data_IF_471352630595
#
_entry.id   IF_471352630595
#
_cell.length_a   1.000
_cell.length_b   1.000
_cell.length_c   1.000
_cell.angle_alpha   90.00
_cell.angle_beta   90.00
_cell.angle_gamma   90.00
#
_symmetry.space_group_name_H-M   'P 1'
#
loop_
_entity.id
_entity.type
_entity.pdbx_description
1 polymer ?
#
# COMPACT_ATOMS: atom_id res chain seq x y z
N UNK A 1 29.89 29.57 18.89
CA UNK A 1 29.15 28.32 18.87
C UNK A 1 27.94 29.52 19.43
N UNK A 2 26.86 29.30 18.33
CA UNK A 2 25.16 29.72 17.69
C UNK A 2 25.09 28.64 17.40
N UNK A 3 24.39 27.79 17.64
CA UNK A 3 23.69 26.45 17.81
C UNK A 3 22.94 26.22 16.70
N UNK A 4 22.15 24.95 15.78
CA UNK A 4 21.99 25.16 14.56
C UNK A 4 20.90 26.24 14.07
N UNK A 5 20.83 26.27 13.25
CA UNK A 5 19.66 27.31 12.43
C UNK A 5 18.30 26.65 12.64
N UNK A 6 17.17 27.21 12.82
CA UNK A 6 15.66 26.92 12.99
C UNK A 6 15.19 27.47 12.02
N UNK A 7 15.35 26.53 10.51
CA UNK A 7 14.77 26.84 9.18
C UNK A 7 13.17 26.98 9.01
N UNK A 8 12.41 26.06 10.05
CA UNK A 8 11.21 25.66 10.65
C UNK A 8 10.65 25.36 11.99
N UNK A 9 9.88 25.64 11.95
CA UNK A 9 9.22 24.82 14.16
C UNK A 9 7.86 25.46 13.32
N UNK A 10 7.20 24.01 13.76
CA UNK A 10 5.68 24.04 13.90
C UNK A 10 5.32 22.62 14.39
N UNK A 11 3.96 22.64 14.90
CA UNK A 11 2.79 21.87 15.42
C UNK A 11 2.07 20.73 14.32
N UNK A 12 2.52 20.08 13.54
CA UNK A 12 1.63 19.73 12.26
C UNK A 12 1.00 18.34 13.03
N UNK A 13 -0.38 18.40 13.30
CA UNK A 13 -1.22 17.10 14.14
C UNK A 13 -0.36 16.58 15.57
N UNK A 14 -0.19 15.13 15.54
CA UNK A 14 0.49 14.77 16.57
C UNK A 14 1.86 14.72 16.74
N UNK A 15 2.64 15.98 15.76
CA UNK A 15 3.99 16.13 15.70
C UNK A 15 4.43 17.64 15.98
N UNK A 16 5.33 18.10 17.03
CA UNK A 16 6.12 18.85 16.96
C UNK A 16 7.43 18.75 15.70
N UNK A 17 7.35 19.65 15.20
CA UNK A 17 8.31 19.32 13.99
C UNK A 17 9.62 20.91 13.91
N UNK A 18 10.92 20.44 14.30
CA UNK A 18 11.86 21.26 14.32
C UNK A 18 12.32 20.70 12.87
N UNK A 19 13.13 21.86 11.92
CA UNK A 19 13.62 21.42 10.61
C UNK A 19 15.42 22.65 10.87
N UNK A 20 16.42 21.83 10.83
CA UNK A 20 17.15 22.60 11.43
C UNK A 20 18.29 22.34 10.19
N UNK A 21 19.22 23.33 10.38
CA UNK A 21 20.40 23.70 9.22
C UNK A 21 21.94 24.04 10.27
N UNK A 22 22.77 23.13 9.67
CA UNK A 22 23.81 22.84 10.61
C UNK A 22 24.66 22.62 9.45
N UNK A 23 26.52 22.98 10.19
CA UNK A 23 27.49 22.94 9.31
C UNK A 23 28.77 22.04 10.28
N UNK A 24 28.17 21.64 11.70
CA UNK A 24 28.63 20.76 12.86
C UNK A 24 28.05 19.86 13.04
N UNK A 25 28.21 18.52 13.12
CA UNK A 25 26.99 17.60 13.84
C UNK A 25 26.96 17.58 15.55
N UNK A 26 28.07 18.35 15.91
CA UNK A 26 28.05 18.49 17.35
C UNK A 26 26.47 19.44 17.80
N UNK A 27 26.62 20.30 16.95
CA UNK A 27 25.84 21.75 17.38
C UNK A 27 24.22 21.15 17.45
N UNK A 28 24.02 19.76 16.19
CA UNK A 28 22.62 19.42 16.31
C UNK A 28 22.66 18.79 17.36
N UNK A 29 23.41 17.64 17.66
CA UNK A 29 23.80 16.50 18.93
C UNK A 29 23.39 17.65 20.54
N UNK A 30 24.05 18.57 20.23
CA UNK A 30 23.90 19.29 21.47
C UNK A 30 22.16 20.24 21.79
N UNK A 31 22.05 20.20 20.35
CA UNK A 31 20.59 20.80 20.51
C UNK A 31 19.29 19.27 20.64
N UNK A 32 19.24 18.62 20.36
CA UNK A 32 18.90 17.44 20.42
C UNK A 32 19.00 16.76 22.01
N UNK A 33 19.95 16.90 22.96
CA UNK A 33 20.35 16.76 24.11
C UNK A 33 19.47 18.26 24.86
N UNK A 34 19.54 19.16 24.54
CA UNK A 34 18.98 20.43 25.12
C UNK A 34 17.20 20.09 24.90
N UNK A 35 16.66 19.70 23.82
CA UNK A 35 15.30 19.63 23.73
C UNK A 35 15.01 18.16 23.92
N UNK A 36 15.74 17.30 24.67
CA UNK A 36 15.23 15.74 25.15
C UNK A 36 14.62 15.12 23.66
N UNK A 37 15.55 15.01 22.75
CA UNK A 37 15.60 13.71 21.82
C UNK A 37 16.74 12.64 21.99
N UNK A 38 16.02 11.50 21.52
CA UNK A 38 16.59 10.43 21.58
C UNK A 38 17.44 10.41 20.28
N UNK A 39 18.75 9.52 20.13
CA UNK A 39 19.23 9.28 19.25
C UNK A 39 20.25 8.28 19.05
N UNK A 40 20.74 7.94 18.73
CA UNK A 40 22.03 6.31 19.10
C UNK A 40 23.47 6.78 18.11
N UNK A 41 24.32 6.53 18.91
CA UNK A 41 25.52 7.00 18.50
C UNK A 41 25.99 6.38 17.41
N UNK A 42 25.95 5.40 16.66
CA UNK A 42 25.64 4.99 15.54
C UNK A 42 25.53 5.89 14.60
N UNK A 43 24.24 6.55 14.94
CA UNK A 43 23.89 7.86 13.95
C UNK A 43 24.43 8.95 13.43
N UNK A 44 25.77 8.53 14.03
CA UNK A 44 26.32 10.08 14.55
C UNK A 44 26.71 10.32 13.15
N UNK A 45 27.91 9.48 12.64
CA UNK A 45 28.85 9.22 11.49
C UNK A 45 27.50 9.33 10.38
N UNK A 46 26.70 9.07 10.04
CA UNK A 46 25.43 9.39 9.17
C UNK A 46 25.23 10.72 8.96
N UNK A 47 24.91 11.34 10.43
CA UNK A 47 24.31 12.72 10.21
C UNK A 47 24.98 13.47 10.11
N UNK A 48 27.00 13.36 10.09
CA UNK A 48 28.15 13.68 9.39
C UNK A 48 27.73 13.79 7.74
N UNK A 49 27.37 12.54 7.33
CA UNK A 49 27.82 12.98 6.14
C UNK A 49 26.49 13.61 5.32
N UNK A 50 25.87 13.55 5.77
CA UNK A 50 24.10 14.26 5.55
C UNK A 50 24.04 16.12 5.65
N UNK A 51 24.84 16.29 6.72
CA UNK A 51 25.79 17.54 6.65
C UNK A 51 26.46 18.33 6.02
N UNK A 52 27.43 17.02 5.23
CA UNK A 52 28.82 17.29 4.57
C UNK A 52 27.78 17.44 2.85
N UNK A 53 26.58 16.90 2.89
CA UNK A 53 26.13 16.76 1.84
C UNK A 53 25.19 18.18 1.25
N UNK A 54 24.98 18.99 2.71
CA UNK A 54 23.93 20.52 2.65
C UNK A 54 22.90 19.98 3.12
N UNK A 55 22.35 18.89 3.32
CA UNK A 55 21.09 18.00 3.81
C UNK A 55 20.16 19.17 4.84
N UNK A 56 18.92 19.45 5.01
CA UNK A 56 18.26 20.07 6.12
C UNK A 56 17.98 18.46 7.32
N UNK A 57 18.01 18.52 8.44
CA UNK A 57 16.85 17.76 9.79
C UNK A 57 16.44 17.78 9.63
N UNK A 58 14.95 17.11 9.61
CA UNK A 58 13.41 17.35 10.36
C UNK A 58 13.40 16.70 11.50
N UNK A 59 13.66 17.28 12.57
CA UNK A 59 13.43 16.49 14.26
C UNK A 59 11.77 16.37 14.45
N UNK A 60 10.85 15.15 15.02
CA UNK A 60 10.23 15.17 14.57
C UNK A 60 10.08 14.92 16.24
N UNK A 61 9.01 15.13 17.13
CA UNK A 61 9.02 15.08 18.44
C UNK A 61 7.17 14.46 18.92
N UNK A 62 6.60 13.78 19.24
CA UNK A 62 5.29 13.34 18.99
C UNK A 62 4.69 14.11 20.72
N UNK A 63 3.80 15.23 20.57
CA UNK A 63 3.22 15.68 21.33
C UNK A 63 2.26 14.44 22.73
N UNK A 64 2.78 15.18 23.71
CA UNK A 64 1.93 13.69 24.52
C UNK A 64 0.25 14.05 24.76
N UNK A 65 -0.08 13.11 24.15
CA UNK A 65 -1.47 12.39 24.53
C UNK A 65 -1.94 11.02 25.32
N UNK A 66 -3.31 11.11 25.58
CA UNK A 66 -3.42 9.37 25.89
C UNK A 66 -3.52 8.49 25.39
N UNK A 67 -3.91 9.08 24.13
CA UNK A 67 -4.23 8.28 22.62
C UNK A 67 -3.27 8.65 21.69
N UNK A 68 -2.15 8.55 21.60
CA UNK A 68 -1.85 10.03 20.09
C UNK A 68 -1.85 8.80 19.11
N UNK A 69 -2.73 9.77 18.27
CA UNK A 69 -2.95 8.80 16.56
C UNK A 69 -1.74 9.32 15.93
N UNK A 70 -0.81 8.63 15.72
CA UNK A 70 0.34 8.90 14.11
C UNK A 70 -0.30 9.04 13.11
N UNK A 71 -0.03 9.64 12.58
CA UNK A 71 -0.68 10.16 10.89
C UNK A 71 0.45 10.28 9.96
N UNK A 72 0.47 10.10 9.17
CA UNK A 72 1.74 10.33 7.74
C UNK A 72 1.59 11.60 7.80
N UNK A 73 2.74 12.23 7.59
CA UNK A 73 3.23 13.51 7.07
C UNK A 73 3.38 14.00 6.10
N UNK A 74 3.21 15.65 5.51
CA UNK A 74 3.47 15.47 4.46
C UNK A 74 4.96 16.46 4.08
N UNK A 75 5.57 16.35 3.62
CA UNK A 75 7.37 16.95 3.38
C UNK A 75 6.84 17.71 2.35
N UNK A 76 6.70 19.02 2.41
CA UNK A 76 7.18 19.80 0.84
C UNK A 76 8.45 20.75 0.61
N UNK A 77 8.91 20.55 -0.17
CA UNK A 77 10.66 21.41 -0.26
C UNK A 77 10.85 21.74 -2.00
N UNK A 78 11.71 22.75 -1.98
CA UNK A 78 11.88 23.00 -3.42
C UNK A 78 12.51 22.03 -4.50
N UNK A 79 13.09 20.80 -3.80
CA UNK A 79 14.23 19.80 -4.67
C UNK A 79 13.02 19.42 -5.37
N UNK A 80 13.87 19.11 -6.85
CA UNK A 80 12.95 18.39 -7.89
C UNK A 80 13.45 16.64 -8.14
N UNK A 81 14.30 16.50 -7.67
CA UNK A 81 14.56 15.03 -7.48
C UNK A 81 14.34 13.95 -6.60
N UNK A 82 13.24 13.90 -6.43
CA UNK A 82 12.85 12.46 -5.08
C UNK A 82 13.86 11.81 -4.61
N UNK A 83 13.82 11.84 -3.48
CA UNK A 83 15.06 10.89 -2.54
C UNK A 83 14.21 10.41 -1.23
N UNK A 84 14.36 9.26 -1.12
CA UNK A 84 14.24 8.31 0.20
C UNK A 84 15.15 8.23 1.13
N UNK A 85 14.73 8.99 2.42
CA UNK A 85 16.41 9.14 3.27
C UNK A 85 16.38 7.87 3.96
N UNK A 86 17.41 6.78 3.50
CA UNK A 86 16.95 5.66 3.80
C UNK A 86 18.71 5.19 4.63
N UNK A 87 19.66 5.68 4.77
CA UNK A 87 20.53 5.65 5.33
C UNK A 87 20.61 6.65 7.23
N UNK A 88 20.01 6.88 7.38
CA UNK A 88 19.45 7.28 8.94
C UNK A 88 18.53 6.08 9.14
N UNK A 89 17.64 5.05 8.85
CA UNK A 89 17.10 3.95 9.09
C UNK A 89 17.79 3.41 9.14
N UNK A 90 19.04 2.80 8.93
CA UNK A 90 19.90 1.76 8.79
C UNK A 90 20.30 1.32 10.33
N UNK A 91 20.37 2.16 11.64
CA UNK A 91 20.39 1.86 12.84
C UNK A 91 19.20 1.87 13.32
N UNK A 92 18.25 1.52 12.94
CA UNK A 92 17.09 0.45 13.58
C UNK A 92 15.97 -0.25 12.46
N UNK A 93 16.90 -0.24 11.42
CA UNK A 93 16.53 -1.43 10.19
C UNK A 93 16.51 -3.04 10.71
N UNK A 94 15.66 -3.91 10.33
CA UNK A 94 15.55 -5.11 9.98
C UNK A 94 16.44 -5.94 9.00
N UNK A 95 16.41 -6.84 8.96
CA UNK A 95 17.10 -7.60 7.61
C UNK A 95 15.73 -7.86 6.52
N UNK A 96 15.84 -7.38 5.19
CA UNK A 96 15.13 -7.88 4.39
C UNK A 96 14.13 -6.42 4.39
N UNK A 97 14.00 -5.47 4.92
CA UNK A 97 13.24 -4.18 5.07
C UNK A 97 12.37 -4.01 3.79
N UNK A 98 11.07 -3.97 4.35
CA UNK A 98 10.03 -3.39 3.11
C UNK A 98 10.04 -2.32 2.33
N UNK A 99 10.69 -1.69 1.51
CA UNK A 99 10.75 -0.38 0.88
C UNK A 99 9.32 -0.78 -0.27
N UNK A 100 8.00 0.40 0.04
CA UNK A 100 6.98 0.77 -1.27
C UNK A 100 7.08 2.25 -1.36
N UNK A 101 7.61 2.45 -2.66
CA UNK A 101 7.15 3.93 -2.70
C UNK A 101 6.34 3.96 -4.20
N UNK A 102 5.32 5.31 -4.10
CA UNK A 102 4.50 5.56 -4.58
C UNK A 102 4.48 6.94 -5.47
N UNK A 103 4.86 6.84 -6.85
CA UNK A 103 5.10 8.53 -7.46
C UNK A 103 4.07 8.81 -8.08
N UNK A 104 3.44 9.74 -8.01
CA UNK A 104 2.13 10.48 -8.94
C UNK A 104 3.20 11.62 -9.53
N UNK A 105 2.51 11.33 -10.65
CA UNK A 105 3.59 12.13 -12.05
C UNK A 105 3.42 11.93 -13.16
N UNK A 106 3.86 12.32 -14.30
CA UNK A 106 3.32 12.99 -15.38
C UNK A 106 3.90 11.52 -16.56
N UNK A 107 4.98 11.04 -15.84
CA UNK A 107 5.43 9.90 -16.69
C UNK A 107 6.37 8.70 -15.75
N UNK A 108 6.35 7.20 -16.12
CA UNK A 108 6.77 6.52 -14.90
C UNK A 108 8.30 7.21 -14.31
N UNK A 109 8.43 6.95 -12.99
CA UNK A 109 9.35 7.00 -12.20
C UNK A 109 10.15 5.90 -12.52
N UNK A 110 11.43 6.24 -12.22
CA UNK A 110 13.11 5.02 -12.39
C UNK A 110 13.82 5.50 -11.36
N UNK A 111 14.15 4.44 -10.52
CA UNK A 111 15.85 4.64 -9.86
C UNK A 111 16.87 5.49 -10.69
N UNK A 112 17.69 5.87 -9.77
CA UNK A 112 18.59 6.97 -11.08
C UNK A 112 20.50 6.14 -10.32
N UNK A 113 20.26 5.84 -9.18
CA UNK A 113 21.72 5.28 -8.40
C UNK A 113 21.28 3.91 -8.06
N UNK A 114 20.20 3.36 -7.86
CA UNK A 114 19.28 2.02 -7.79
C UNK A 114 19.34 1.28 -9.07
N UNK A 115 19.82 0.37 -9.28
CA UNK A 115 19.29 -0.51 -10.26
C UNK A 115 18.15 -0.51 -10.51
N UNK A 116 17.78 -1.50 -11.66
CA UNK A 116 16.11 -1.97 -11.65
C UNK A 116 16.26 -3.39 -12.13
N UNK A 117 15.54 -4.56 -11.19
CA UNK A 117 15.83 -5.55 -11.58
C UNK A 117 13.92 -5.81 -12.40
N UNK A 118 14.08 -7.39 -13.08
CA UNK A 118 12.78 -7.63 -13.68
C UNK A 118 12.98 -9.37 -12.89
N UNK A 119 11.63 -9.26 -11.80
CA UNK A 119 12.06 -11.02 -11.62
C UNK A 119 11.77 -11.70 -11.98
N UNK A 120 12.42 -13.06 -12.44
CA UNK A 120 12.28 -14.55 -12.77
C UNK A 120 10.88 -14.34 -12.44
N UNK A 121 9.98 -14.84 -13.74
CA UNK A 121 8.58 -14.87 -13.49
C UNK A 121 8.41 -16.45 -12.98
N UNK A 122 9.27 -17.66 -13.38
CA UNK A 122 9.04 -18.38 -12.86
C UNK A 122 9.51 -19.45 -11.44
N UNK A 123 10.02 -17.99 -10.64
CA UNK A 123 10.35 -18.54 -9.21
C UNK A 123 9.45 -17.61 -8.50
N UNK A 124 8.01 -17.32 -8.81
CA UNK A 124 6.75 -17.24 -8.66
C UNK A 124 5.97 -18.38 -7.63
N UNK A 125 5.38 -18.27 -6.97
CA UNK A 125 4.27 -18.89 -6.50
C UNK A 125 2.95 -18.66 -7.11
N UNK A 126 3.33 -19.14 -8.57
CA UNK A 126 1.51 -18.81 -8.79
C UNK A 126 0.38 -19.44 -8.07
N UNK A 127 0.04 -20.66 -8.81
CA UNK A 127 -0.71 -21.94 -7.42
C UNK A 127 -1.41 -20.67 -6.56
N UNK A 128 -0.23 -20.29 -5.37
CA UNK A 128 -1.01 -19.80 -4.09
C UNK A 128 -0.51 -18.06 -4.10
N UNK A 129 -1.46 -17.43 -5.20
CA UNK A 129 -1.53 -15.94 -5.70
C UNK A 129 0.05 -15.01 -5.11
N UNK A 130 1.17 -15.97 -5.20
CA UNK A 130 2.60 -15.19 -5.24
C UNK A 130 2.62 -15.04 -3.52
N UNK A 131 2.19 -15.78 -3.21
CA UNK A 131 2.58 -16.25 -1.47
C UNK A 131 3.79 -15.69 -1.29
N UNK A 132 4.91 -16.14 -1.90
CA UNK A 132 6.40 -16.04 -1.82
C UNK A 132 7.56 -14.68 -2.51
N UNK A 133 6.06 -13.66 -3.12
CA UNK A 133 6.63 -12.92 -3.74
C UNK A 133 7.87 -12.05 -3.10
N UNK A 134 7.50 -11.32 -1.44
CA UNK A 134 8.65 -10.71 -0.93
C UNK A 134 9.97 -11.43 -1.20
N UNK A 135 10.18 -12.93 -1.02
CA UNK A 135 11.31 -13.86 -1.24
C UNK A 135 12.02 -13.78 -2.67
N UNK A 136 11.04 -14.14 -3.88
CA UNK A 136 11.37 -13.55 -4.70
C UNK A 136 11.90 -12.38 -5.02
N UNK A 137 11.89 -11.36 -4.76
CA UNK A 137 12.23 -10.08 -4.64
C UNK A 137 13.46 -10.17 -4.31
N UNK A 138 13.16 -10.53 -2.76
CA UNK A 138 14.98 -10.04 -2.20
C UNK A 138 15.66 -10.88 -3.09
N UNK A 139 15.21 -12.04 -3.19
CA UNK A 139 16.74 -12.92 -3.49
C UNK A 139 17.35 -11.89 -5.11
N UNK A 140 16.28 -11.65 -5.85
CA UNK A 140 16.76 -10.78 -7.41
C UNK A 140 17.09 -9.45 -7.02
N UNK A 141 16.74 -8.73 -5.93
CA UNK A 141 17.59 -7.68 -5.23
C UNK A 141 19.13 -7.68 -4.90
N UNK A 142 19.45 -9.19 -4.54
CA UNK A 142 20.36 -9.40 -3.77
C UNK A 142 21.28 -10.42 -4.72
N UNK A 143 21.06 -10.17 -6.07
CA UNK A 143 21.68 -10.64 -7.37
C UNK A 143 22.51 -9.91 -7.64
N UNK A 144 23.95 -10.61 -7.99
CA UNK A 144 25.31 -9.87 -8.34
C UNK A 144 25.10 -8.21 -8.63
N UNK A 145 24.29 -8.25 -9.88
CA UNK A 145 24.13 -7.09 -10.74
C UNK A 145 23.48 -6.15 -10.13
N UNK A 146 22.51 -6.89 -9.19
CA UNK A 146 21.68 -5.97 -8.54
C UNK A 146 22.44 -5.08 -6.99
N UNK A 147 23.23 -5.90 -6.29
CA UNK A 147 23.81 -5.78 -5.66
C UNK A 147 23.35 -4.93 -3.79
N UNK A 148 22.02 -5.51 -4.25
CA UNK A 148 21.52 -5.09 -2.89
C UNK A 148 20.90 -3.76 -3.35
N UNK A 149 20.86 -3.22 -3.91
CA UNK A 149 20.42 -1.69 -4.57
C UNK A 149 19.61 -1.98 -5.46
N UNK A 150 18.67 -2.31 -5.70
CA UNK A 150 17.81 -2.28 -6.92
C UNK A 150 16.51 -2.21 -6.32
N UNK A 151 15.37 -1.58 -7.50
CA UNK A 151 13.88 -1.74 -7.06
C UNK A 151 13.17 -2.46 -8.64
N UNK A 152 11.91 -2.92 -7.65
CA UNK A 152 11.04 -3.30 -8.83
C UNK A 152 9.91 -3.03 -9.15
N UNK A 153 9.45 -2.50 -10.49
CA UNK A 153 8.24 -1.53 -10.40
C UNK A 153 6.93 -2.32 -10.66
N UNK A 154 5.96 -2.39 -9.93
CA UNK A 154 5.01 -3.47 -9.49
C UNK A 154 4.39 -2.85 -10.50
N UNK A 155 4.27 -1.35 -10.76
CA UNK A 155 2.83 -1.02 -11.62
C UNK A 155 3.18 0.21 -12.25
N UNK A 156 2.76 0.88 -13.55
CA UNK A 156 3.40 2.16 -13.95
C UNK A 156 2.40 2.09 -15.00
N UNK A 157 1.54 3.38 -15.14
CA UNK A 157 0.32 3.59 -15.45
C UNK A 157 -0.88 4.68 -15.28
N UNK A 158 -1.64 4.71 -15.90
CA UNK A 158 -3.10 5.74 -15.62
C UNK A 158 -3.12 5.74 -13.87
N UNK A 159 -3.28 6.68 -13.23
CA UNK A 159 -3.58 7.34 -12.41
C UNK A 159 -5.31 6.88 -12.04
N UNK A 160 -6.03 6.86 -12.96
CA UNK A 160 -7.24 6.42 -12.39
C UNK A 160 -7.46 5.16 -11.71
N UNK A 161 -6.56 4.02 -11.29
CA UNK A 161 -6.93 3.14 -10.78
C UNK A 161 -6.55 3.39 -9.28
N UNK A 162 -6.73 4.48 -8.97
CA UNK A 162 -6.28 4.81 -7.48
C UNK A 162 -8.04 5.24 -7.03
N UNK A 163 -8.46 4.57 -6.22
CA UNK A 163 -9.64 4.77 -5.93
C UNK A 163 -9.97 5.78 -5.33
N UNK A 164 -10.90 7.52 -5.47
CA UNK A 164 -11.16 8.79 -4.94
C UNK A 164 -12.08 8.40 -3.44
N UNK A 165 -12.85 7.03 -3.27
CA UNK A 165 -13.84 6.85 -2.19
C UNK A 165 -13.12 7.12 -0.89
N UNK A 166 -13.95 7.87 0.02
CA UNK A 166 -13.75 8.57 1.17
C UNK A 166 -12.32 9.38 1.21
N UNK A 167 -11.70 9.67 0.12
CA UNK A 167 -10.84 10.85 0.28
C UNK A 167 -11.54 11.96 0.70
N UNK A 168 -12.60 12.81 -0.56
CA UNK A 168 -12.97 13.92 -0.42
C UNK A 168 -14.89 13.40 -0.91
N UNK A 169 -15.56 14.16 -0.03
CA UNK A 169 -16.66 14.94 -0.19
C UNK A 169 -17.45 16.22 -0.29
N UNK A 170 -18.05 16.62 -1.35
CA UNK A 170 -18.44 18.23 -1.81
C UNK A 170 -19.82 18.40 -0.29
N UNK A 171 -20.58 17.26 0.26
CA UNK A 171 -21.06 17.33 1.45
C UNK A 171 -20.43 17.49 2.91
N UNK A 172 -18.99 17.55 2.60
CA UNK A 172 -18.24 17.54 3.91
C UNK A 172 -17.99 18.66 4.30
N UNK A 173 -18.82 19.59 5.22
CA UNK A 173 -18.66 21.11 5.38
C UNK A 173 -18.73 21.74 6.54
N UNK A 174 -17.39 22.09 7.15
CA UNK A 174 -16.91 22.41 8.76
C UNK A 174 -17.63 23.62 8.62
N UNK A 175 -18.05 24.50 8.31
CA UNK A 175 -18.75 25.64 8.88
C UNK A 175 -20.40 24.75 9.26
N UNK A 176 -20.79 23.55 9.50
CA UNK A 176 -21.97 23.16 9.52
C UNK A 176 -22.12 23.14 11.29
N UNK A 177 -20.71 22.71 11.57
CA UNK A 177 -20.35 23.17 12.82
C UNK A 177 -20.09 24.01 13.90
N UNK A 178 -19.80 25.47 13.10
CA UNK A 178 -20.10 26.58 14.22
C UNK A 178 -20.84 27.11 14.59
N UNK A 179 -21.40 27.11 15.97
CA UNK A 179 -22.71 27.82 16.45
C UNK A 179 -23.40 26.36 16.69
N UNK A 180 -23.12 25.10 15.94
CA UNK A 180 -24.01 23.82 16.40
C UNK A 180 -24.33 23.17 18.19
N UNK A 181 -25.39 23.31 18.46
CA UNK A 181 -25.34 22.26 19.86
C UNK A 181 -24.38 20.94 19.56
N UNK A 182 -23.82 20.71 20.47
CA UNK A 182 -22.92 19.16 20.94
C UNK A 182 -24.12 17.82 19.93
N UNK A 183 -25.71 18.03 20.71
CA UNK A 183 -26.57 17.01 20.63
C UNK A 183 -27.00 16.92 19.28
N UNK A 184 -26.94 17.72 18.29
CA UNK A 184 -27.11 18.11 16.95
C UNK A 184 -25.79 17.27 15.50
N UNK A 185 -24.42 17.47 16.52
CA UNK A 185 -23.20 16.77 15.69
C UNK A 185 -23.83 15.64 15.00
N UNK A 186 -23.99 14.66 15.74
CA UNK A 186 -24.37 13.52 15.02
C UNK A 186 -25.15 13.41 13.82
N UNK A 187 -26.34 13.98 14.01
CA UNK A 187 -27.05 14.05 12.89
C UNK A 187 -26.57 15.17 11.72
N UNK A 188 -25.77 15.91 12.43
CA UNK A 188 -24.61 16.80 10.76
C UNK A 188 -24.25 15.82 10.15
N UNK A 189 -22.92 14.89 11.27
CA UNK A 189 -22.15 13.88 10.17
C UNK A 189 -22.91 12.67 9.43
N UNK A 190 -24.10 12.43 9.79
CA UNK A 190 -24.78 11.54 9.44
C UNK A 190 -24.86 12.15 7.96
N UNK A 191 -25.95 13.69 7.66
CA UNK A 191 -26.23 14.06 6.73
C UNK A 191 -25.03 14.62 6.02
N UNK A 192 -24.02 14.86 5.88
CA UNK A 192 -22.62 14.71 5.98
C UNK A 192 -22.30 13.26 4.82
N UNK A 193 -22.97 12.64 5.79
CA UNK A 193 -22.39 10.91 5.02
C UNK A 193 -21.06 10.80 5.42
N UNK A 194 -20.70 10.96 6.45
CA UNK A 194 -19.31 10.81 6.89
C UNK A 194 -19.13 9.76 8.31
N UNK A 195 -20.33 9.85 8.82
CA UNK A 195 -20.57 8.92 9.80
C UNK A 195 -21.52 8.27 9.88
N UNK A 196 -22.18 6.87 10.53
CA UNK A 196 -23.30 6.17 10.74
C UNK A 196 -23.13 5.37 11.61
N UNK A 197 -24.22 5.37 12.63
CA UNK A 197 -24.17 4.56 13.58
C UNK A 197 -25.57 3.51 13.63
N UNK A 198 -26.02 2.34 13.63
CA UNK A 198 -26.77 1.26 14.01
C UNK A 198 -26.94 0.33 15.06
N UNK A 199 -28.29 0.57 16.06
CA UNK A 199 -28.29 -0.68 17.20
C UNK A 199 -29.05 -2.53 16.55
N UNK A 200 -27.96 -2.54 16.91
CA UNK A 200 -28.13 -4.42 16.58
C UNK A 200 -28.91 -5.25 17.52
N UNK A 201 -28.47 -4.64 18.71
CA UNK A 201 -28.27 -5.09 20.01
C UNK A 201 -27.53 -4.43 21.05
N UNK A 202 -26.81 -4.27 20.07
CA UNK A 202 -25.25 -3.30 20.54
C UNK A 202 -25.07 -2.44 19.42
N UNK A 203 -24.22 -0.99 19.89
CA UNK A 203 -24.39 -0.27 18.90
C UNK A 203 -22.83 0.25 18.44
N UNK A 204 -23.64 0.50 17.23
CA UNK A 204 -22.02 0.00 16.04
C UNK A 204 -22.09 1.58 15.47
N UNK A 205 -20.80 2.21 15.41
CA UNK A 205 -20.66 3.26 14.59
C UNK A 205 -20.08 2.74 13.57
N UNK A 206 -20.16 3.39 12.07
CA UNK A 206 -18.96 3.50 10.76
C UNK A 206 -18.35 4.90 10.56
N UNK A 207 -17.44 4.92 10.66
CA UNK A 207 -16.61 5.99 10.27
C UNK A 207 -15.87 6.29 9.05
N UNK A 208 -16.23 6.89 7.92
CA UNK A 208 -16.14 6.73 6.85
C UNK A 208 -15.21 7.41 6.24
N UNK A 209 -13.94 8.63 7.63
CA UNK A 209 -13.16 8.84 7.48
C UNK A 209 -12.39 8.48 8.56
N UNK A 210 -10.86 7.81 8.40
CA UNK A 210 -10.10 6.79 9.80
C UNK A 210 -9.66 8.48 10.95
N UNK A 211 -10.00 9.24 10.85
CA UNK A 211 -9.49 10.75 11.79
C UNK A 211 -10.49 11.37 12.40
N UNK A 212 -11.98 10.61 11.74
CA UNK A 212 -13.07 11.42 12.44
C UNK A 212 -13.05 11.31 14.12
N UNK A 213 -13.31 9.55 14.11
CA UNK A 213 -12.98 9.06 15.65
C UNK A 213 -12.86 10.18 16.33
N UNK A 214 -11.05 9.91 16.19
CA UNK A 214 -9.88 10.54 17.05
C UNK A 214 -10.40 12.27 17.50
N UNK A 215 -10.74 12.97 16.24
CA UNK A 215 -11.16 14.19 15.89
C UNK A 215 -12.46 14.71 17.66
N UNK A 216 -13.41 13.32 17.01
CA UNK A 216 -14.56 13.60 17.96
C UNK A 216 -13.90 13.20 19.15
N UNK A 217 -13.26 12.46 19.81
CA UNK A 217 -12.72 11.88 21.43
C UNK A 217 -12.05 13.36 21.70
N UNK A 218 -11.50 14.25 20.77
CA UNK A 218 -10.58 15.31 21.01
C UNK A 218 -11.93 16.44 21.76
N UNK A 219 -12.93 16.29 21.15
CA UNK A 219 -13.73 17.81 20.90
C UNK A 219 -15.40 17.09 21.59
N UNK A 220 -15.40 16.04 22.03
CA UNK A 220 -16.64 15.21 22.14
C UNK A 220 -16.38 14.28 23.13
N UNK A 221 -15.79 14.01 24.03
CA UNK A 221 -14.74 12.96 24.77
C UNK A 221 -16.72 12.38 25.33
N UNK A 222 -16.96 10.68 25.02
CA UNK A 222 -17.22 10.01 25.39
C UNK A 222 -17.60 9.92 27.31
N UNK A 223 -18.41 9.94 27.61
CA UNK A 223 -18.34 10.11 29.56
C UNK A 223 -17.95 8.75 30.00
N UNK A 224 -17.38 8.82 31.16
CA UNK A 224 -16.82 7.81 32.17
C UNK A 224 -17.44 6.72 32.42
N UNK A 225 -16.99 5.67 31.49
CA UNK A 225 -18.33 4.27 31.60
C UNK A 225 -19.05 3.66 30.57
N UNK A 226 -19.20 4.67 29.73
CA UNK A 226 -20.24 4.43 28.59
C UNK A 226 -19.58 4.82 27.39
N UNK A 227 -19.62 3.64 26.36
CA UNK A 227 -19.09 3.21 25.52
C UNK A 227 -19.04 4.17 24.00
N UNK A 228 -18.05 4.96 23.42
CA UNK A 228 -17.97 5.96 22.64
C UNK A 228 -19.36 5.93 21.21
N UNK A 229 -19.77 3.82 21.32
CA UNK A 229 -20.79 4.03 19.96
C UNK A 229 -21.91 4.26 20.85
N UNK A 230 -22.37 4.21 21.76
CA UNK A 230 -23.26 4.37 22.18
C UNK A 230 -23.67 5.89 22.74
N UNK A 231 -22.41 6.39 23.17
CA UNK A 231 -22.12 8.73 23.33
C UNK A 231 -22.79 8.73 21.69
N UNK A 232 -22.23 8.52 20.90
CA UNK A 232 -22.58 9.27 19.31
C UNK A 232 -23.75 8.88 19.02
N UNK A 233 -24.39 7.92 18.92
CA UNK A 233 -25.66 7.09 18.34
C UNK A 233 -26.76 7.88 19.09
N UNK A 234 -26.55 8.51 20.45
CA UNK A 234 -27.57 9.37 20.49
C UNK A 234 -27.12 10.16 21.89
N UNK A 235 -26.60 11.55 21.68
CA UNK A 235 -25.81 12.49 22.09
C UNK A 235 -26.74 13.02 22.94
N UNK A 236 -28.46 13.54 22.68
CA UNK A 236 -29.36 14.05 23.55
C UNK A 236 -29.67 13.01 24.42
N UNK A 237 -29.28 11.79 24.65
CA UNK A 237 -29.33 10.86 25.72
C UNK A 237 -28.58 11.24 26.79
N UNK A 238 -27.47 12.33 26.30
CA UNK A 238 -26.48 12.12 27.57
C UNK A 238 -25.93 13.85 27.55
N UNK A 239 -26.58 14.79 26.98
CA UNK A 239 -26.89 16.08 27.15
C UNK A 239 -26.29 16.81 28.22
N UNK A 240 -26.58 16.07 29.76
CA UNK A 240 -26.29 16.54 30.95
C UNK A 240 -24.95 16.27 31.27
N UNK A 241 -24.51 15.45 30.56
CA UNK A 241 -23.01 14.77 30.69
C UNK A 241 -21.88 15.37 29.38
N UNK A 242 -22.76 15.93 28.44
CA UNK A 242 -21.81 16.78 27.84
C UNK A 242 -21.05 17.68 28.66
N UNK A 243 -19.54 17.70 28.39
CA UNK A 243 -19.04 19.25 29.09
C UNK A 243 -18.95 20.44 27.80
N UNK A 244 -19.92 21.43 27.98
CA UNK A 244 -19.40 22.38 27.09
C UNK A 244 -18.88 23.66 27.16
N UNK A 245 -17.29 23.22 27.98
CA UNK A 245 -16.55 23.89 27.91
C UNK A 245 -15.28 23.62 26.64
N UNK A 246 -15.53 21.89 26.79
CA UNK A 246 -15.03 21.03 25.38
C UNK A 246 -15.26 21.37 24.54
N UNK A 247 -16.99 21.24 24.30
CA UNK A 247 -17.10 21.44 22.87
C UNK A 247 -17.10 22.97 22.48
N UNK A 248 -17.48 23.56 23.32
CA UNK A 248 -17.32 25.29 23.06
C UNK A 248 -19.02 25.39 22.18
N UNK A 249 -18.36 26.42 21.06
CA UNK A 249 -19.50 26.59 20.06
C UNK A 249 -19.32 25.59 18.77
N UNK A 250 -18.34 24.58 18.91
CA UNK A 250 -18.01 23.55 17.74
C UNK A 250 -17.20 24.46 16.54
N UNK A 251 -16.62 25.67 16.76
CA UNK A 251 -15.47 26.30 16.08
C UNK A 251 -14.74 25.62 15.85
N UNK A 252 -13.81 25.11 17.08
CA UNK A 252 -12.30 24.53 17.47
C UNK A 252 -12.51 22.91 16.48
N UNK A 253 -13.54 21.93 16.77
CA UNK A 253 -13.50 21.35 15.88
C UNK A 253 -13.97 21.53 14.25
N UNK A 254 -14.89 22.00 14.00
CA UNK A 254 -14.99 22.78 12.63
C UNK A 254 -13.41 22.95 12.09
N UNK A 255 -12.42 23.72 13.10
CA UNK A 255 -11.54 24.09 12.00
C UNK A 255 -10.79 22.52 12.29
N UNK A 256 -10.42 21.94 13.18
CA UNK A 256 -10.21 20.85 13.15
C UNK A 256 -10.36 20.02 12.12
N UNK A 257 -11.66 19.80 11.71
CA UNK A 257 -12.46 19.04 10.75
C UNK A 257 -11.89 19.24 9.34
N UNK A 258 -11.63 20.79 9.22
CA UNK A 258 -10.93 21.53 8.05
C UNK A 258 -9.98 21.23 7.70
N UNK A 259 -9.21 21.15 8.90
CA UNK A 259 -7.40 21.10 8.61
C UNK A 259 -6.95 19.90 8.33
N UNK A 260 -7.66 18.69 9.29
CA UNK A 260 -7.42 17.26 9.22
C UNK A 260 -8.18 16.17 8.58
N UNK A 261 -9.49 16.53 8.02
CA UNK A 261 -9.77 15.79 6.97
C UNK A 261 -10.27 16.72 5.77
N UNK A 262 -11.43 17.46 5.87
CA UNK A 262 -11.68 18.25 4.77
C UNK A 262 -10.30 18.65 3.39
N UNK A 263 -9.39 19.81 3.75
CA UNK A 263 -8.49 20.22 3.22
C UNK A 263 -7.45 19.36 2.88
N UNK A 264 -7.21 18.08 3.05
CA UNK A 264 -6.28 17.25 2.83
C UNK A 264 -6.66 16.60 2.22
N UNK A 265 -7.77 16.07 2.60
CA UNK A 265 -8.91 15.13 1.32
C UNK A 265 -8.68 15.79 -0.11
N UNK A 266 -9.21 17.42 0.00
CA UNK A 266 -9.62 18.08 -1.24
C UNK A 266 -8.12 17.93 -2.07
N UNK A 267 -7.11 18.01 -1.27
CA UNK A 267 -5.71 18.47 -1.80
C UNK A 267 -5.17 16.78 -2.62
N UNK A 268 -5.71 15.89 -1.89
CA UNK A 268 -5.27 14.80 -2.76
C UNK A 268 -5.96 14.65 -3.80
N UNK A 269 -7.37 14.54 -3.93
CA UNK A 269 -7.83 14.60 -5.17
C UNK A 269 -7.55 15.82 -6.47
N UNK A 270 -7.28 16.69 -5.67
CA UNK A 270 -6.72 17.65 -6.99
C UNK A 270 -4.97 17.11 -7.20
N UNK A 271 -4.18 16.51 -6.55
CA UNK A 271 -3.14 15.50 -6.48
C UNK A 271 -3.53 15.04 -7.93
N UNK A 272 -4.30 13.76 -7.73
CA UNK A 272 -4.67 12.60 -8.66
C UNK A 272 -5.48 12.90 -9.73
N UNK A 273 -6.09 14.47 -9.82
CA UNK A 273 -6.50 15.15 -10.97
C UNK A 273 -5.05 16.09 -12.00
N UNK A 274 -4.65 16.44 -11.18
CA UNK A 274 -3.30 16.91 -12.01
C UNK A 274 -2.17 16.42 -12.38
N UNK A 275 -2.05 15.01 -12.19
CA UNK A 275 -1.15 13.95 -12.33
C UNK A 275 -1.56 13.05 -12.97
N UNK A 276 -1.64 12.63 -13.96
CA UNK A 276 -2.53 11.43 -14.88
C UNK A 276 -1.75 9.60 -14.90
N UNK A 277 -0.84 10.09 -14.25
CA UNK A 277 0.62 8.93 -13.83
C UNK A 277 0.92 8.11 -12.47
N UNK A 278 0.82 7.23 -12.04
CA UNK A 278 1.53 6.55 -10.61
C UNK A 278 2.08 5.27 -11.26
N UNK A 279 3.24 5.79 -10.69
CA UNK A 279 4.45 4.54 -10.50
C UNK A 279 4.42 4.34 -8.98
N UNK A 280 4.62 2.69 -8.61
CA UNK A 280 4.38 1.79 -7.75
C UNK A 280 5.80 1.02 -7.86
N UNK A 281 6.93 0.99 -7.03
CA UNK A 281 8.34 0.30 -7.22
C UNK A 281 8.19 0.00 -5.50
N UNK A 282 9.05 -2.05 -5.59
CA UNK A 282 8.86 -1.77 -4.39
C UNK A 282 10.62 -2.49 -4.35
N UNK A 283 11.23 -2.38 -2.87
CA UNK A 283 12.39 -3.54 -2.70
C UNK A 283 12.29 -4.04 -1.57
N UNK A 284 13.63 -4.62 -1.15
CA UNK A 284 13.58 -5.37 0.06
C UNK A 284 14.96 -5.02 0.60
N UNK A 285 15.35 -4.41 1.73
CA UNK A 285 17.42 -4.09 1.33
C UNK A 285 17.32 -4.31 3.25
N UNK A 286 18.67 -4.57 3.64
CA UNK A 286 18.77 -4.58 5.10
C UNK A 286 19.94 -4.02 5.11
N UNK A 287 20.04 -3.59 6.82
CA UNK A 287 20.60 -2.33 7.21
C UNK A 287 22.09 -2.52 6.80
N UNK A 288 22.83 -3.34 6.36
CA UNK A 288 24.36 -2.95 5.54
C UNK A 288 24.28 -2.84 4.57
N UNK A 289 23.22 -2.21 3.41
CA UNK A 289 23.00 -1.89 2.42
C UNK A 289 22.48 -0.92 2.07
N UNK A 290 22.33 -0.21 3.27
CA UNK A 290 21.32 1.23 3.23
C UNK A 290 23.16 2.14 3.22
N UNK A 291 23.29 1.89 2.38
CA UNK A 291 24.62 3.01 1.97
C UNK A 291 24.70 4.16 1.25
N UNK A 292 23.26 4.28 0.72
CA UNK A 292 23.05 5.43 -0.50
C UNK A 292 21.37 5.61 -0.14
N UNK A 293 21.05 6.85 -0.43
CA UNK A 293 19.65 7.20 -0.48
C UNK A 293 18.67 6.58 -1.84
N UNK A 294 18.08 5.78 -2.28
CA UNK A 294 17.37 6.11 -3.50
C UNK A 294 17.41 7.03 -4.36
N UNK A 295 17.41 7.69 -5.20
CA UNK A 295 16.90 8.94 -5.82
C UNK A 295 15.90 8.29 -7.06
N UNK A 296 15.47 9.34 -7.54
CA UNK A 296 14.30 8.79 -8.66
C UNK A 296 14.34 10.58 -9.99
N UNK A 297 13.90 9.95 -10.99
CA UNK A 297 13.66 10.47 -11.87
C UNK A 297 11.99 9.85 -12.73
N UNK A 298 11.75 10.76 -13.78
CA UNK A 298 10.98 10.46 -14.69
C UNK A 298 11.40 9.72 -16.06
N UNK A 299 10.94 8.91 -17.00
CA UNK A 299 11.62 8.14 -18.31
C UNK A 299 9.93 8.18 -19.14
N UNK A 300 9.61 8.83 -20.32
CA UNK A 300 8.56 9.48 -20.54
C UNK A 300 8.89 7.90 -21.75
N UNK A 301 9.91 7.68 -22.14
CA UNK A 301 9.87 6.80 -23.37
C UNK A 301 9.60 4.81 -22.89
N UNK A 302 9.35 4.88 -21.65
CA UNK A 302 9.17 3.39 -21.17
C UNK A 302 7.24 3.20 -21.27
N UNK A 303 7.15 1.85 -21.60
CA UNK A 303 5.81 1.24 -21.12
C UNK A 303 5.29 1.42 -20.03
N UNK A 304 3.78 1.31 -19.77
CA UNK A 304 3.17 0.84 -19.25
C UNK A 304 3.26 -0.34 -18.41
N UNK A 305 3.59 -0.63 -17.19
CA UNK A 305 3.52 -1.99 -16.28
C UNK A 305 2.11 -1.81 -15.54
N UNK A 306 1.94 -3.16 -15.74
CA UNK A 306 0.03 -4.13 -15.84
C UNK A 306 0.12 -3.93 -13.91
N UNK A 307 -1.08 -3.76 -13.22
CA UNK A 307 -1.20 -3.78 -11.63
C UNK A 307 -1.67 -5.07 -11.77
N UNK A 308 -2.28 -5.76 -12.21
CA UNK A 308 -2.48 -7.48 -12.23
C UNK A 308 -1.65 -8.02 -13.16
N UNK A 309 -1.29 -9.56 -12.87
CA UNK A 309 -0.32 -10.43 -13.56
C UNK A 309 -1.29 -11.36 -12.96
N UNK A 310 -1.52 -12.07 -14.52
CA UNK A 310 -2.39 -13.38 -14.45
C UNK A 310 -1.84 -14.33 -15.29
N UNK A 311 -1.34 -15.39 -14.62
CA UNK A 311 -0.86 -17.24 -14.99
C UNK A 311 -2.58 -17.72 -15.37
N UNK A 312 -2.56 -18.02 -16.49
CA UNK A 312 -3.95 -18.81 -16.31
C UNK A 312 -3.54 -20.70 -16.84
N UNK A 313 -4.44 -21.11 -15.76
CA UNK A 313 -4.39 -22.74 -15.49
C UNK A 313 -5.34 -23.48 -16.38
N UNK A 314 -4.62 -24.65 -17.55
CA UNK A 314 -5.81 -25.01 -17.97
C UNK A 314 -5.05 -26.62 -17.19
N UNK A 315 -6.27 -27.18 -16.83
CA UNK A 315 -6.43 -28.43 -15.96
C UNK A 315 -6.88 -29.64 -17.34
N UNK A 316 -6.04 -30.51 -17.12
CA UNK A 316 -6.37 -31.16 -18.60
C UNK A 316 -6.62 -32.65 -17.70
N UNK A 317 -7.88 -33.91 -18.16
CA UNK A 317 -8.65 -34.52 -17.75
C UNK A 317 -7.70 -35.97 -17.37
N UNK A 318 -6.10 -36.15 -17.89
CA UNK A 318 -5.49 -36.88 -17.44
C UNK A 318 -4.70 -36.57 -15.70
N UNK A 319 -5.08 -35.79 -15.45
CA UNK A 319 -4.77 -34.88 -14.06
C UNK A 319 -3.59 -33.74 -13.98
N UNK A 320 -3.12 -34.26 -15.51
CA UNK A 320 -1.43 -32.68 -15.60
C UNK A 320 -2.25 -31.45 -15.28
N UNK A 321 -1.58 -30.30 -15.64
CA UNK A 321 -1.53 -29.00 -15.34
C UNK A 321 -0.36 -28.06 -16.97
N UNK A 322 -0.95 -27.53 -17.13
CA UNK A 322 -0.38 -26.35 -17.89
C UNK A 322 -0.59 -24.58 -17.85
N UNK A 323 0.03 -24.09 -17.12
CA UNK A 323 -0.12 -22.74 -16.90
C UNK A 323 0.78 -21.44 -17.76
N UNK A 324 -0.03 -21.02 -18.12
CA UNK A 324 0.13 -19.54 -19.59
C UNK A 324 0.99 -18.76 -18.73
N UNK A 325 1.93 -17.79 -17.94
CA UNK A 325 2.25 -17.36 -17.48
C UNK A 325 1.94 -15.64 -18.37
N UNK A 326 2.53 -14.77 -17.34
CA UNK A 326 2.01 -13.61 -18.14
C UNK A 326 2.79 -12.58 -19.19
N UNK A 327 3.71 -13.42 -19.66
CA UNK A 327 5.05 -13.27 -20.65
C UNK A 327 4.55 -14.16 -21.36
N UNK A 328 3.78 -15.25 -21.84
CA UNK A 328 3.43 -15.91 -22.90
C UNK A 328 4.24 -17.72 -22.55
N UNK A 329 5.11 -17.39 -21.25
CA UNK A 329 5.61 -19.03 -21.00
C UNK A 329 4.65 -19.99 -20.53
N UNK A 330 5.08 -21.29 -21.00
CA UNK A 330 4.21 -22.03 -21.00
C UNK A 330 5.04 -23.32 -19.65
N UNK A 331 4.54 -23.18 -18.63
CA UNK A 331 4.61 -24.03 -17.67
C UNK A 331 3.92 -25.70 -17.39
N UNK A 332 4.83 -26.89 -17.73
CA UNK A 332 3.79 -28.34 -17.07
C UNK A 332 4.11 -28.41 -16.00
N UNK A 333 2.96 -29.00 -15.39
CA UNK A 333 2.83 -29.16 -13.95
C UNK A 333 2.32 -30.84 -14.01
N UNK A 334 3.23 -31.78 -13.57
CA UNK A 334 2.23 -32.77 -13.47
C UNK A 334 1.87 -33.49 -11.93
N UNK A 335 0.37 -34.27 -12.66
CA UNK A 335 -0.44 -35.06 -11.78
C UNK A 335 -1.03 -33.59 -11.20
N UNK A 336 -1.50 -32.42 -11.22
CA UNK A 336 -1.57 -31.72 -10.21
C UNK A 336 -0.96 -31.14 -9.05
N UNK A 337 0.44 -31.49 -9.18
CA UNK A 337 1.34 -31.70 -8.44
C UNK A 337 1.30 -29.68 -8.29
N UNK A 338 2.28 -29.72 -6.63
CA UNK A 338 3.54 -28.41 -6.68
C UNK A 338 4.02 -27.64 -7.75
N UNK A 339 3.78 -26.23 -7.65
CA UNK A 339 4.71 -25.66 -8.74
C UNK A 339 6.17 -26.33 -9.09
N UNK A 340 6.44 -26.21 -10.06
CA UNK A 340 7.76 -26.60 -10.34
C UNK A 340 9.45 -26.09 -9.80
N UNK A 341 9.87 -27.09 -8.26
CA UNK A 341 11.06 -26.85 -7.63
C UNK A 341 11.98 -26.80 -8.95
N UNK A 342 12.28 -25.53 -9.46
CA UNK A 342 13.34 -25.62 -10.58
C UNK A 342 14.48 -25.34 -10.08
N UNK A 343 15.81 -25.78 -10.60
CA UNK A 343 17.05 -25.89 -10.05
C UNK A 343 17.30 -24.62 -9.48
N UNK A 344 18.54 -25.21 -8.26
CA UNK A 344 19.02 -24.09 -7.30
C UNK A 344 19.63 -23.18 -8.34
N UNK A 345 20.56 -23.31 -8.96
CA UNK A 345 21.29 -22.56 -10.06
C UNK A 345 20.31 -21.56 -11.46
N UNK A 346 18.78 -21.69 -11.27
CA UNK A 346 18.18 -20.78 -11.60
C UNK A 346 17.88 -19.55 -11.24
N UNK A 347 18.32 -18.86 -12.08
CA UNK A 347 18.49 -16.87 -11.54
C UNK A 347 17.24 -16.40 -11.15
N UNK A 348 16.98 -15.40 -10.30
CA UNK A 348 16.14 -14.65 -9.40
C UNK A 348 15.76 -13.54 -9.74
N UNK A 349 16.50 -12.84 -10.94
CA UNK A 349 16.42 -11.82 -11.95
C UNK A 349 16.39 -12.69 -13.29
N UNK A 350 15.62 -12.06 -14.01
CA UNK A 350 14.87 -12.36 -15.76
C UNK A 350 16.47 -11.33 -16.05
N UNK A 351 16.30 -9.84 -15.50
CA UNK A 351 17.30 -8.81 -16.02
C UNK A 351 17.41 -8.06 -15.18
N UNK A 352 18.92 -7.60 -15.00
CA UNK A 352 19.37 -6.16 -14.34
C UNK A 352 19.62 -5.04 -15.04
N UNK A 353 19.21 -3.88 -14.86
CA UNK A 353 18.80 -3.17 -15.50
C UNK A 353 19.46 -1.47 -14.73
N UNK A 354 20.37 -0.52 -15.63
CA UNK A 354 20.50 0.88 -15.21
C UNK A 354 19.44 1.22 -16.23
N UNK A 355 18.51 1.79 -15.52
CA UNK A 355 17.81 3.33 -16.20
C UNK A 355 18.26 4.49 -16.25
N UNK A 356 17.72 4.89 -17.41
CA UNK A 356 18.21 6.25 -18.43
C UNK A 356 16.91 7.37 -17.94
N UNK A 357 16.98 8.63 -17.95
CA UNK A 357 16.22 9.41 -17.87
C UNK A 357 15.05 9.68 -19.24
N UNK A 358 15.72 9.37 -20.22
CA UNK A 358 15.36 8.68 -21.56
C UNK A 358 15.54 7.89 -22.13
N UNK A 359 14.76 6.77 -23.33
CA UNK A 359 15.02 5.68 -24.09
C UNK A 359 14.98 4.55 -23.24
N UNK A 360 15.25 3.49 -23.93
CA UNK A 360 15.16 2.28 -22.98
C UNK A 360 16.35 1.83 -21.80
N UNK A 361 16.34 1.36 -20.86
CA UNK A 361 17.18 0.99 -20.19
C UNK A 361 18.39 0.25 -20.83
N UNK A 362 19.39 0.21 -20.42
CA UNK A 362 20.65 -0.22 -19.87
C UNK A 362 20.79 -1.44 -19.63
N UNK A 363 20.57 -2.92 -20.41
CA UNK A 363 20.71 -3.98 -19.65
C UNK A 363 21.95 -4.48 -19.19
N UNK A 364 22.19 -4.21 -18.21
CA UNK A 364 23.53 -5.18 -17.24
C UNK A 364 23.86 -6.72 -17.18
N UNK A 365 22.79 -7.27 -17.09
CA UNK A 365 22.72 -9.03 -17.03
C UNK A 365 21.69 -8.99 -17.48
N UNK A 366 21.30 -10.29 -18.83
CA UNK A 366 20.05 -10.52 -19.00
C UNK A 366 20.29 -11.98 -18.58
N UNK A 367 19.05 -13.05 -17.98
CA UNK A 367 18.99 -14.47 -18.04
C UNK A 367 18.12 -15.09 -18.79
N UNK A 368 17.51 -14.44 -19.58
CA UNK A 368 16.31 -14.94 -20.29
C UNK A 368 16.54 -16.40 -20.82
N UNK A 369 17.82 -16.49 -22.11
CA UNK A 369 18.14 -17.81 -22.27
C UNK A 369 18.21 -18.76 -21.80
N UNK A 370 19.09 -18.67 -20.54
CA UNK A 370 19.14 -19.65 -19.61
C UNK A 370 18.21 -19.81 -18.98
N UNK A 371 17.08 -18.88 -18.43
CA UNK A 371 15.58 -19.13 -17.85
C UNK A 371 14.73 -20.26 -18.80
N UNK A 372 14.90 -19.97 -19.93
CA UNK A 372 14.14 -20.14 -21.23
C UNK A 372 14.49 -22.03 -21.20
N UNK A 373 15.58 -22.35 -21.18
CA UNK A 373 16.83 -23.15 -21.42
C UNK A 373 16.41 -24.31 -20.23
N UNK A 374 16.64 -23.94 -19.12
CA UNK A 374 15.99 -24.40 -17.60
C UNK A 374 14.46 -25.37 -18.17
N UNK A 375 13.79 -23.79 -18.21
CA UNK A 375 12.12 -24.25 -18.38
C UNK A 375 11.73 -25.01 -19.50
N UNK A 376 12.19 -25.14 -20.52
CA UNK A 376 12.20 -26.33 -21.94
C UNK A 376 13.00 -27.82 -21.13
N UNK A 377 13.84 -27.48 -20.91
CA UNK A 377 14.36 -29.18 -20.16
C UNK A 377 13.13 -29.43 -18.93
N UNK A 378 12.83 -28.79 -18.12
CA UNK A 378 12.02 -29.18 -17.35
C UNK A 378 10.35 -30.04 -18.00
N UNK A 379 10.12 -28.90 -19.04
CA UNK A 379 8.94 -29.45 -19.79
C UNK A 379 8.59 -30.53 -20.62
N UNK A 380 10.23 -30.27 -21.41
CA UNK A 380 10.68 -31.87 -22.14
C UNK A 380 10.56 -33.41 -21.11
N UNK A 381 11.14 -33.06 -19.84
CA UNK A 381 11.66 -34.26 -19.21
C UNK A 381 10.19 -34.58 -18.53
N UNK A 382 9.34 -33.95 -18.27
CA UNK A 382 8.13 -34.42 -17.37
C UNK A 382 6.59 -34.04 -18.21
N UNK A 383 6.66 -33.49 -19.50
CA UNK A 383 5.52 -32.99 -20.56
C UNK A 383 5.37 -34.85 -21.09
N UNK A 384 4.44 -35.83 -20.77
CA UNK A 384 4.24 -37.05 -21.21
C UNK A 384 4.49 -36.70 -22.73
N UNK A 385 5.30 -37.26 -23.78
CA UNK A 385 5.42 -37.72 -25.35
C UNK A 385 4.39 -38.15 -25.83
N UNK A 386 3.09 -38.16 -26.10
CA UNK A 386 1.80 -38.59 -26.88
C UNK A 386 2.54 -38.43 -28.41
N UNK A 387 3.18 -39.38 -28.73
CA UNK A 387 3.41 -39.82 -29.75
C UNK A 387 1.79 -39.19 -30.64
N UNK A 388 2.00 -38.79 -31.66
CA UNK A 388 0.94 -38.18 -32.69
C UNK A 388 1.55 -39.62 -33.72
N UNK A 389 1.25 -40.90 -33.53
CA UNK A 389 1.44 -41.79 -34.24
C UNK A 389 1.13 -43.23 -33.98
N UNK A 390 0.01 -43.72 -32.87
CA UNK A 390 -1.02 -44.69 -33.01
C UNK A 390 -1.85 -44.53 -32.83
N UNK A 391 -2.51 -44.27 -34.40
CA UNK A 391 -4.07 -45.21 -35.19
C UNK A 391 -3.84 -46.75 -34.67
N UNK A 392 -4.10 -46.67 -33.70
CA UNK A 392 -3.99 -48.40 -33.39
C UNK A 392 -5.71 -48.41 -32.95
N UNK A 393 -6.59 -48.67 -34.65
CA UNK A 393 -7.68 -49.55 -34.67
C UNK A 393 -8.18 -50.47 -33.60
N UNK A 394 -8.78 -49.90 -32.70
CA UNK A 394 -9.11 -50.78 -31.95
C UNK A 394 -10.79 -50.94 -32.30
N UNK A 395 -11.43 -51.95 -33.08
CA UNK A 395 -13.00 -51.76 -33.17
C UNK A 395 -13.04 -52.24 -31.49
N UNK A 396 -14.24 -51.52 -30.45
CA UNK A 396 -14.47 -52.28 -29.38
C UNK A 396 -15.08 -51.15 -28.09
N UNK A 397 -16.64 -50.69 -28.83
CA UNK A 397 -17.55 -50.35 -27.78
C UNK A 397 -17.17 -49.47 -26.74
N UNK A 398 -18.65 -48.77 -26.89
CA UNK A 398 -19.17 -47.47 -26.13
C UNK A 398 -18.22 -46.51 -24.47
N UNK A 399 -17.85 -46.00 -24.76
CA UNK A 399 -17.58 -45.29 -23.64
C UNK A 399 -16.84 -43.64 -23.67
N UNK A 400 -17.88 -43.17 -24.21
CA UNK A 400 -17.77 -41.92 -24.39
C UNK A 400 -17.65 -40.76 -23.06
N UNK A 401 -17.11 -40.41 -22.93
CA UNK A 401 -16.49 -39.47 -21.77
C UNK A 401 -16.54 -37.68 -21.93
N UNK A 402 -18.53 -37.67 -21.87
CA UNK A 402 -18.82 -36.42 -21.65
C UNK A 402 -18.41 -35.58 -20.01
N UNK A 403 -17.99 -34.84 -20.33
CA UNK A 403 -17.60 -33.90 -19.13
C UNK A 403 -18.79 -33.44 -18.87
N UNK A 404 -19.55 -33.75 -18.11
CA UNK A 404 -20.74 -33.09 -17.52
C UNK A 404 -19.77 -31.88 -16.58
N UNK A 405 -20.16 -30.99 -16.78
CA UNK A 405 -19.85 -29.90 -15.89
C UNK A 405 -21.01 -29.74 -14.51
N UNK A 406 -20.95 -30.35 -13.50
CA UNK A 406 -21.28 -30.06 -12.27
C UNK A 406 -21.12 -28.29 -11.42
N UNK A 407 -21.88 -27.42 -12.19
CA UNK A 407 -21.56 -26.20 -11.82
C UNK A 407 -22.77 -26.31 -10.38
N UNK A 408 -21.68 -26.41 -9.52
CA UNK A 408 -22.14 -25.71 -8.26
C UNK A 408 -22.51 -24.27 -7.85
N UNK A 409 -23.25 -23.88 -8.91
CA UNK A 409 -23.86 -22.24 -8.45
C UNK A 409 -24.76 -21.81 -7.60
N UNK A 410 -24.81 -21.53 -6.64
CA UNK A 410 -26.01 -21.79 -6.20
C UNK A 410 -26.51 -19.98 -6.04
N UNK A 411 -26.29 -19.85 -7.69
CA UNK A 411 -27.65 -18.19 -7.50
C UNK A 411 -28.95 -18.48 -7.98
N UNK A 412 -29.62 -18.35 -6.74
CA UNK A 412 -31.87 -18.33 -7.06
C UNK A 412 -31.60 -16.52 -7.46
N UNK A 413 -31.93 -16.04 -9.03
CA UNK A 413 -32.99 -15.14 -9.45
C UNK A 413 -33.85 -15.40 -9.95
N UNK A 414 -35.14 -14.85 -10.28
CA UNK A 414 -35.73 -14.56 -11.01
C UNK A 414 -37.24 -15.47 -11.32
N UNK A 415 -38.15 -14.91 -10.53
CA UNK A 415 -38.81 -14.08 -10.46
C UNK A 415 -40.51 -14.12 -10.26
N UNK A 416 -41.27 -12.74 -9.82
CA UNK A 416 -42.54 -12.13 -9.76
C UNK A 416 -43.77 -12.82 -9.81
N UNK A 417 -44.73 -12.70 -8.94
CA UNK A 417 -45.49 -13.06 -8.67
C UNK A 417 -46.79 -12.85 -7.30
N UNK A 418 -47.88 -11.63 -7.84
CA UNK A 418 -48.25 -10.49 -7.07
C UNK A 418 -49.43 -11.91 -6.77
N UNK A 419 -50.35 -10.74 -5.92
CA UNK A 419 -51.65 -11.11 -5.18
C UNK A 419 -51.14 -11.92 -3.65
N UNK A 420 -52.29 -11.48 -2.75
CA UNK A 420 -53.21 -11.16 -2.26
C UNK A 420 -53.80 -11.12 -1.49
N UNK A 421 -53.95 -10.54 0.33
CA UNK A 421 -54.87 -10.59 1.38
C UNK A 421 -55.02 -11.67 1.88
N UNK A 422 -54.50 -11.16 3.37
CA UNK A 422 -56.04 -11.72 4.51
C UNK A 422 -55.03 -13.57 5.22
N UNK A 423 -55.14 -12.83 6.69
CA UNK A 423 -56.15 -13.71 7.48
C UNK A 423 -55.58 -14.83 8.41
N UNK A 424 -55.66 -14.26 9.59
CA UNK A 424 -56.42 -14.72 11.11
C UNK A 424 -55.65 -16.06 10.98
N UNK A 425 -55.39 -16.28 12.47
CA UNK A 425 -55.66 -17.46 13.94
C UNK A 425 -54.19 -18.34 13.87
N UNK A 426 -53.64 -17.80 14.81
CA UNK A 426 -53.82 -17.66 16.71
C UNK A 426 -54.41 -19.30 16.81
N UNK A 427 -53.46 -19.86 17.77
CA UNK A 427 -53.51 -20.52 18.83
C UNK A 427 -52.43 -21.19 19.09
N UNK A 428 -51.88 -20.91 20.83
CA UNK A 428 -51.57 -21.86 21.69
C UNK A 428 -50.51 -23.20 21.22
N UNK A 429 -49.83 -23.46 21.78
CA UNK A 429 -49.48 -24.00 23.71
C UNK A 429 -48.20 -22.88 24.02
#
# INVERSE_FOLDING_TARGET
GGGPEIVYQGQVGAFDITVLSSKDSQELLDWFDANNYNYDEAAVPIIDAYLQEGNLFAAFKLVPAETPVVHPVTLRYTGVEPCVPIRLTRVAAVEDMDIRVFFLGDHRAIPTNYRHVLVNPLKIDWPNLAANYKEVVTAAVDAFKADGNAFVTEYAGPSDVISQVGLHSTNWDPKAFIGLPAIEVYNTLLSQGIMECWDYGEVVCEYRHPLLEGLLAEYLPAPDGIAPADFYYCLSCFEAMIDPMVWGDGAEFATAYEDRIVAPGLRAVELLQSKPYVTRMYTTISPHEMMEDPMFAENPDLPNIDRIRIAEKLQRCDGHAEYTLPDGREVFVPNDGDWPAFPDEMPWEEETQQMAMAGAPQVLNNNTETIDAMLADWNAANRPSYDAGSDSSGDGAEGGCGCTSESSGGGLVFGLGLLGLAGLLRRRR
#
